data_IF_900991023207
#
_entry.id   IF_900991023207
#
_cell.length_a   1.000
_cell.length_b   1.000
_cell.length_c   1.000
_cell.angle_alpha   90.00
_cell.angle_beta   90.00
_cell.angle_gamma   90.00
#
_symmetry.space_group_name_H-M   'P 1'
#
loop_
_entity.id
_entity.type
_entity.pdbx_description
1 polymer ?
#
# COMPACT_ATOMS: atom_id res chain seq x y z
N UNK A 1 -0.24 -7.02 17.31
CA UNK A 1 -0.70 -6.42 16.39
C UNK A 1 -1.32 -5.28 16.49
N UNK A 2 -0.56 -4.11 17.22
CA UNK A 2 -1.41 -2.50 17.73
C UNK A 2 -2.96 -2.26 16.88
N UNK A 3 -4.04 -1.67 17.16
CA UNK A 3 -5.24 -1.62 16.88
C UNK A 3 -4.47 -0.17 15.60
N UNK A 4 -5.26 0.07 14.84
CA UNK A 4 -4.63 1.25 13.90
C UNK A 4 -4.82 2.38 14.73
N UNK A 5 -4.15 3.36 14.20
CA UNK A 5 -4.69 4.67 14.96
C UNK A 5 -5.66 5.43 14.17
N UNK A 6 -6.03 5.97 14.63
CA UNK A 6 -7.68 6.78 14.11
C UNK A 6 -6.78 8.41 13.49
N UNK A 7 -7.51 8.35 12.23
CA UNK A 7 -6.78 9.63 11.72
C UNK A 7 -8.01 10.16 11.34
N UNK A 8 -8.17 11.63 10.56
CA UNK A 8 -9.15 12.35 9.89
C UNK A 8 -9.20 11.14 8.84
N UNK A 9 -10.35 11.28 8.14
CA UNK A 9 -10.64 10.70 6.65
C UNK A 9 -10.60 11.58 5.95
N UNK A 10 -10.34 11.76 4.76
CA UNK A 10 -10.04 12.48 3.06
C UNK A 10 -10.56 11.51 2.26
N UNK A 11 -10.98 12.09 0.92
CA UNK A 11 -11.31 12.02 -0.30
C UNK A 11 -10.26 12.07 -1.69
N UNK A 12 -9.31 10.86 -2.01
CA UNK A 12 -8.93 11.27 -2.86
C UNK A 12 -9.88 10.94 -4.58
N UNK A 13 -10.38 11.80 -4.91
CA UNK A 13 -11.38 10.98 -5.91
C UNK A 13 -12.58 10.64 -5.09
N UNK A 14 -12.53 9.33 -5.36
CA UNK A 14 -13.76 8.58 -4.76
C UNK A 14 -12.88 7.71 -3.93
N UNK A 15 -12.03 7.22 -3.75
CA UNK A 15 -11.40 6.54 -2.56
C UNK A 15 -10.74 7.39 -1.34
N UNK A 16 -11.46 6.39 -0.26
CA UNK A 16 -10.69 6.93 1.12
C UNK A 16 -9.92 7.12 1.53
N UNK A 17 -9.40 7.91 2.15
CA UNK A 17 -8.20 7.52 2.66
C UNK A 17 -8.00 7.91 4.06
N UNK A 18 -7.03 6.71 5.31
CA UNK A 18 -7.62 7.22 7.03
C UNK A 18 -8.67 7.06 7.65
N UNK A 19 -9.49 7.44 8.76
CA UNK A 19 -10.16 6.57 9.08
C UNK A 19 -10.36 4.89 9.42
N UNK A 20 -11.42 4.76 9.34
CA UNK A 20 -11.75 3.62 9.39
C UNK A 20 -11.51 2.48 7.73
N UNK A 21 -11.53 3.52 6.76
CA UNK A 21 -11.19 3.14 5.19
C UNK A 21 -9.79 1.99 5.25
N UNK A 22 -10.04 1.19 4.19
CA UNK A 22 -9.29 0.07 3.94
C UNK A 22 -7.81 1.16 3.87
N UNK A 23 -6.65 0.49 3.96
CA UNK A 23 -5.23 1.20 3.19
C UNK A 23 -5.55 0.63 1.86
N UNK A 24 -4.90 1.90 1.08
CA UNK A 24 -5.29 1.97 -0.33
C UNK A 24 -3.49 1.96 -0.84
N UNK A 25 -3.78 0.95 -2.24
CA UNK A 25 -2.38 0.70 -2.61
C UNK A 25 -2.13 1.95 -4.12
N UNK A 26 -0.51 2.30 -3.96
CA UNK A 26 -0.53 3.71 -4.94
C UNK A 26 0.48 2.93 -5.77
N UNK A 27 0.42 3.69 -6.64
CA UNK A 27 1.93 3.64 -8.02
C UNK A 27 2.23 5.02 -8.47
N UNK A 28 3.17 5.00 -9.42
CA UNK A 28 3.87 6.11 -9.63
C UNK A 28 3.68 5.88 -11.30
N UNK A 29 3.23 6.63 -12.59
CA UNK A 29 3.83 6.22 -13.83
C UNK A 29 5.13 6.67 -14.02
N UNK A 30 5.92 5.97 -15.10
CA UNK A 30 7.25 6.77 -15.93
C UNK A 30 7.01 7.07 -16.96
N UNK A 31 6.35 7.34 -17.61
CA UNK A 31 6.08 7.48 -18.79
C UNK A 31 5.68 9.07 -18.75
N UNK A 32 6.27 9.74 -19.60
CA UNK A 32 6.58 11.04 -20.20
C UNK A 32 4.40 11.60 -19.97
N UNK A 33 4.32 11.95 -19.44
CA UNK A 33 2.84 12.83 -18.58
C UNK A 33 2.33 13.50 -20.28
N UNK A 34 2.65 14.14 -20.61
CA UNK A 34 2.76 14.90 -21.91
C UNK A 34 2.27 13.89 -23.07
N UNK A 35 2.72 12.52 -23.13
CA UNK A 35 2.57 11.31 -23.87
C UNK A 35 1.37 10.75 -23.22
N UNK A 36 0.20 11.34 -23.82
CA UNK A 36 -1.53 10.93 -23.43
C UNK A 36 -1.36 9.30 -23.54
N UNK A 37 -1.35 8.77 -24.77
CA UNK A 37 -1.41 7.30 -24.75
C UNK A 37 -0.68 6.29 -23.99
N UNK A 38 0.45 6.90 -23.89
CA UNK A 38 1.70 5.65 -22.94
C UNK A 38 1.44 5.85 -21.69
N UNK A 39 0.63 7.34 -21.04
CA UNK A 39 0.34 6.98 -19.71
C UNK A 39 -0.47 6.55 -19.58
N UNK A 40 -1.36 6.81 -20.25
CA UNK A 40 -3.24 5.70 -20.29
C UNK A 40 -2.91 4.82 -19.89
N UNK A 41 -2.16 4.25 -20.98
CA UNK A 41 -1.92 2.75 -21.13
C UNK A 41 -0.91 2.24 -19.78
N UNK A 42 0.04 2.57 -19.01
CA UNK A 42 0.67 2.42 -17.84
C UNK A 42 -0.26 2.81 -16.85
N UNK A 43 -1.60 3.68 -16.55
CA UNK A 43 -2.33 3.34 -15.96
C UNK A 43 -3.23 2.84 -16.05
N UNK A 44 -3.87 1.88 -16.99
CA UNK A 44 -4.07 0.86 -17.12
C UNK A 44 -4.05 -0.32 -16.77
N UNK A 45 -2.57 -0.54 -17.19
CA UNK A 45 -2.05 -1.77 -16.42
C UNK A 45 -1.85 -1.72 -15.10
N UNK A 46 -1.60 -0.84 -14.41
CA UNK A 46 -2.08 -0.18 -12.88
C UNK A 46 -2.87 -0.04 -12.28
N UNK A 47 -4.03 -0.33 -12.79
CA UNK A 47 -5.63 -0.39 -12.29
C UNK A 47 -6.03 -1.65 -12.56
N UNK A 48 -5.96 -2.43 -13.90
CA UNK A 48 -5.63 -3.94 -13.49
C UNK A 48 -4.91 -4.90 -12.83
N UNK A 49 -3.95 -4.27 -12.34
CA UNK A 49 -2.94 -4.91 -11.16
C UNK A 49 -3.48 -4.94 -9.93
N UNK A 50 -4.36 -3.85 -9.77
CA UNK A 50 -5.38 -3.54 -9.03
C UNK A 50 -4.91 -2.27 -8.02
N UNK A 51 -4.03 -1.37 -8.34
CA UNK A 51 -3.67 0.10 -7.86
C UNK A 51 -5.05 0.68 -7.88
N UNK A 52 -5.11 1.49 -6.58
CA UNK A 52 -6.49 2.31 -5.68
C UNK A 52 -6.01 3.93 -6.33
N UNK A 53 -4.69 4.12 -6.28
CA UNK A 53 -4.82 5.69 -6.76
C UNK A 53 -3.34 6.01 -7.50
N UNK A 54 -3.47 6.32 -8.60
CA UNK A 54 -2.43 6.54 -9.28
C UNK A 54 -1.75 8.18 -9.20
N UNK A 55 -0.43 8.12 -9.24
CA UNK A 55 0.70 9.47 -9.50
C UNK A 55 1.36 9.76 -10.59
N UNK A 56 1.52 10.70 -11.49
CA UNK A 56 2.04 11.09 -12.18
C UNK A 56 2.48 12.40 -12.41
N UNK A 57 4.27 12.30 -12.88
CA UNK A 57 4.77 13.83 -12.50
C UNK A 57 4.50 14.88 -13.38
N UNK A 58 5.11 16.20 -12.97
CA UNK A 58 4.28 17.55 -13.94
C UNK A 58 5.90 18.01 -13.75
N UNK A 59 6.37 17.74 -14.50
CA UNK A 59 7.79 18.75 -14.89
C UNK A 59 7.42 20.23 -15.16
N UNK A 60 6.75 20.16 -16.76
CA UNK A 60 6.30 21.44 -17.49
C UNK A 60 4.60 21.61 -17.86
N UNK A 61 4.69 22.87 -18.21
CA UNK A 61 3.04 22.90 -18.27
C UNK A 61 2.42 21.74 -19.75
N UNK A 62 3.33 21.52 -20.44
CA UNK A 62 2.31 20.81 -21.62
C UNK A 62 2.06 18.84 -20.80
N UNK A 63 2.83 18.87 -19.57
CA UNK A 63 2.33 17.91 -18.56
C UNK A 63 0.92 18.28 -17.77
N UNK A 64 0.76 19.11 -17.58
CA UNK A 64 -0.33 20.22 -16.57
C UNK A 64 -1.41 19.87 -17.26
N UNK A 65 -1.60 20.27 -18.99
CA UNK A 65 -2.67 20.42 -19.71
C UNK A 65 -2.89 18.95 -20.02
N UNK A 66 -1.44 18.33 -20.36
CA UNK A 66 -2.07 16.66 -20.82
C UNK A 66 -3.30 16.32 -19.42
N UNK A 67 -3.01 16.02 -18.44
CA UNK A 67 -4.04 15.92 -17.25
C UNK A 67 -5.34 15.91 -17.57
N UNK A 68 -5.98 16.58 -18.87
CA UNK A 68 -7.55 16.79 -18.77
C UNK A 68 -7.90 15.49 -19.35
N UNK A 69 -7.25 15.27 -20.54
CA UNK A 69 -7.07 13.98 -21.38
C UNK A 69 -6.88 12.70 -20.92
N UNK A 70 -5.56 12.82 -20.07
CA UNK A 70 -5.52 11.61 -19.30
C UNK A 70 -7.13 10.99 -18.45
N UNK A 71 -7.57 12.57 -17.60
CA UNK A 71 -8.39 11.96 -16.82
C UNK A 71 -10.07 11.83 -17.00
N UNK A 72 -9.79 12.02 -18.30
CA UNK A 72 -11.20 11.12 -19.15
C UNK A 72 -10.85 9.71 -19.59
N UNK A 73 -9.61 9.21 -19.46
CA UNK A 73 -9.62 7.56 -19.68
C UNK A 73 -9.37 7.04 -18.78
N UNK A 74 -8.95 7.39 -17.98
CA UNK A 74 -8.85 6.42 -17.08
C UNK A 74 -9.97 6.03 -15.56
N UNK A 75 -9.77 4.67 -15.07
CA UNK A 75 -11.25 4.53 -14.15
C UNK A 75 -10.37 4.38 -12.57
N UNK A 76 -9.11 5.10 -12.19
CA UNK A 76 -9.04 5.51 -11.07
C UNK A 76 -8.21 7.18 -10.51
N UNK A 77 -8.47 7.58 -9.45
CA UNK A 77 -8.09 8.48 -9.03
C UNK A 77 -6.25 9.49 -9.47
N UNK A 78 -6.14 10.16 -9.58
CA UNK A 78 -4.83 10.85 -10.41
C UNK A 78 -4.51 11.73 -9.09
N UNK A 79 -3.12 11.54 -9.12
CA UNK A 79 -2.26 12.33 -8.23
C UNK A 79 -1.27 13.10 -9.21
N UNK A 80 -1.57 14.61 -9.01
CA UNK A 80 -0.17 15.47 -9.75
C UNK A 80 0.68 15.85 -8.73
N UNK A 81 1.86 14.83 -8.97
CA UNK A 81 3.35 15.49 -8.14
C UNK A 81 3.98 16.70 -8.76
N UNK A 82 4.01 18.06 -7.80
CA UNK A 82 4.19 19.64 -8.10
C UNK A 82 5.46 19.48 -7.38
N UNK A 83 6.39 20.10 -7.64
CA UNK A 83 7.70 20.37 -6.75
C UNK A 83 8.25 21.80 -6.81
N UNK A 84 7.86 22.81 -7.86
CA UNK A 84 8.10 24.15 -7.45
C UNK A 84 7.18 25.26 -7.63
N UNK A 85 6.82 25.04 -9.01
CA UNK A 85 6.06 25.59 -9.88
C UNK A 85 4.79 25.65 -9.43
N UNK A 86 4.22 26.68 -9.04
CA UNK A 86 2.78 26.88 -8.43
C UNK A 86 1.65 27.36 -9.65
N UNK A 87 2.48 27.15 -11.02
CA UNK A 87 1.44 27.80 -12.15
C UNK A 87 0.78 25.97 -12.38
N UNK A 88 1.93 25.41 -12.49
CA UNK A 88 1.41 24.03 -12.79
C UNK A 88 0.51 23.09 -11.66
N UNK A 89 0.55 23.42 -10.41
CA UNK A 89 -0.06 22.71 -9.76
C UNK A 89 -1.83 23.64 -9.99
N UNK A 90 -2.16 24.95 -10.42
CA UNK A 90 -2.79 25.49 -10.70
C UNK A 90 -3.91 25.13 -11.89
N UNK A 91 -3.00 25.06 -12.50
CA UNK A 91 -3.16 23.88 -13.76
C UNK A 91 -3.75 22.63 -13.63
N UNK A 92 -3.09 22.20 -13.02
CA UNK A 92 -3.24 20.62 -12.71
C UNK A 92 -4.14 20.42 -11.75
N UNK A 93 -4.92 21.11 -10.61
CA UNK A 93 -5.79 20.86 -9.72
C UNK A 93 -7.27 21.63 -10.56
N UNK A 94 -7.16 21.39 -11.72
CA UNK A 94 -8.55 21.49 -12.76
C UNK A 94 -9.07 20.45 -13.42
N UNK A 95 -7.85 19.06 -12.99
CA UNK A 95 -8.15 17.77 -13.64
C UNK A 95 -8.14 16.89 -12.54
N UNK A 96 -6.99 16.68 -11.77
CA UNK A 96 -6.59 16.01 -10.71
C UNK A 96 -7.44 15.93 -9.28
N UNK A 97 -7.16 14.44 -8.74
CA UNK A 97 -8.35 14.37 -7.70
C UNK A 97 -7.36 14.75 -6.29
N UNK A 98 -5.90 14.57 -6.14
CA UNK A 98 -5.02 15.17 -5.87
C UNK A 98 -3.99 16.00 -5.72
N UNK A 99 -3.45 16.91 -4.81
CA UNK A 99 -1.89 17.54 -5.66
C UNK A 99 -1.19 17.09 -4.65
N UNK A 100 0.30 16.48 -4.99
CA UNK A 100 1.86 16.44 -3.83
C UNK A 100 2.33 17.39 -3.93
N UNK A 101 2.76 18.18 -3.19
CA UNK A 101 3.78 19.47 -3.23
C UNK A 101 4.53 19.46 -1.81
N UNK A 102 4.87 19.99 -1.29
CA UNK A 102 6.00 20.67 -0.29
C UNK A 102 5.75 22.39 -0.21
N UNK A 103 5.06 22.86 0.51
CA UNK A 103 4.68 24.24 0.87
C UNK A 103 6.19 24.91 0.68
N UNK A 104 6.85 24.57 1.56
CA UNK A 104 8.15 25.18 1.80
C UNK A 104 9.03 25.25 0.75
N UNK A 105 8.19 24.16 -0.70
CA UNK A 105 9.61 24.86 -1.83
C UNK A 105 8.31 25.57 -2.98
N UNK A 106 7.55 25.88 -3.01
CA UNK A 106 6.79 26.73 -3.59
C UNK A 106 7.15 28.25 -3.94
N UNK A 107 7.55 27.95 -2.45
CA UNK A 107 7.99 29.74 -1.91
C UNK A 107 7.11 30.97 -1.50
N UNK A 108 6.66 31.84 -2.18
CA UNK A 108 6.42 33.14 -1.61
C UNK A 108 5.14 32.17 -0.57
N UNK A 109 4.44 32.95 0.22
CA UNK A 109 3.01 32.57 0.73
C UNK A 109 1.43 33.00 0.29
N UNK A 110 1.42 33.87 -0.62
CA UNK A 110 0.85 33.83 -1.54
C UNK A 110 -0.10 33.24 -2.46
N UNK A 111 1.80 32.71 -3.28
CA UNK A 111 1.50 31.08 -4.55
C UNK A 111 0.59 30.39 -3.55
N UNK A 112 1.15 29.73 -2.09
CA UNK A 112 0.85 28.58 -1.57
C UNK A 112 -0.93 28.68 -1.29
N UNK A 113 -0.85 30.02 -1.10
CA UNK A 113 -2.98 30.32 -0.77
C UNK A 113 -3.50 30.40 -1.99
N UNK A 114 -2.72 30.82 -3.09
CA UNK A 114 -3.78 30.30 -4.40
C UNK A 114 -3.95 28.79 -5.13
N UNK A 115 -2.56 28.34 -4.47
CA UNK A 115 -3.24 26.65 -4.64
C UNK A 115 -4.47 26.37 -3.64
N UNK A 116 -4.01 26.57 -2.41
CA UNK A 116 -5.13 26.06 -1.20
C UNK A 116 -6.36 26.48 -1.48
N UNK A 117 -6.23 27.77 -2.26
CA UNK A 117 -8.10 28.33 -2.62
C UNK A 117 -8.49 27.24 -4.14
N UNK A 118 -7.47 26.89 -4.93
CA UNK A 118 -7.62 26.04 -5.84
C UNK A 118 -8.29 24.90 -5.63
N UNK A 119 -7.71 23.86 -4.35
CA UNK A 119 -8.00 23.16 -3.66
C UNK A 119 -9.44 23.04 -3.35
N UNK A 120 -9.59 23.65 -2.43
CA UNK A 120 -10.94 24.08 -1.63
C UNK A 120 -12.04 24.39 -2.52
N UNK A 121 -11.83 24.87 -3.60
CA UNK A 121 -13.12 25.30 -4.36
C UNK A 121 -13.41 23.95 -5.31
N UNK A 122 -12.65 22.69 -5.23
CA UNK A 122 -12.58 21.48 -5.93
C UNK A 122 -12.54 20.60 -4.99
N UNK A 123 -12.50 20.39 -3.79
CA UNK A 123 -12.42 19.57 -2.79
C UNK A 123 -11.38 18.79 -2.64
N UNK A 124 -10.13 19.38 -3.04
CA UNK A 124 -9.05 18.12 -3.90
C UNK A 124 -8.07 18.66 -2.26
N UNK A 125 -7.63 17.02 -2.18
CA UNK A 125 -6.43 16.86 -0.55
C UNK A 125 -5.21 17.41 -0.77
N UNK A 126 -4.46 17.57 -0.37
CA UNK A 126 -3.43 17.82 -0.16
C UNK A 126 -2.43 16.93 -0.16
N UNK A 127 -1.31 16.03 -0.37
CA UNK A 127 -0.19 15.59 0.36
C UNK A 127 1.39 16.33 0.28
N UNK A 128 1.59 16.80 1.75
CA UNK A 128 2.49 16.91 1.93
C UNK A 128 3.70 15.77 1.79
N UNK A 129 4.76 16.35 1.13
CA UNK A 129 5.54 14.63 1.04
C UNK A 129 7.06 15.05 1.57
N UNK A 130 7.23 14.93 1.84
CA UNK A 130 8.66 15.56 2.89
C UNK A 130 9.76 14.29 2.67
N UNK A 131 11.20 14.49 1.63
CA UNK A 131 12.15 13.02 1.82
C UNK A 131 13.41 14.06 2.05
N UNK A 132 14.21 12.74 2.95
CA UNK A 132 15.32 12.85 3.30
C UNK A 132 16.37 13.94 2.54
N UNK A 133 16.45 13.45 1.45
CA UNK A 133 17.50 13.59 0.08
C UNK A 133 17.03 15.42 -0.40
N UNK A 134 16.12 15.82 -0.34
CA UNK A 134 15.32 17.16 -0.56
C UNK A 134 14.68 17.61 0.41
N UNK A 135 15.21 17.78 1.65
CA UNK A 135 14.78 18.64 2.63
C UNK A 135 15.30 19.89 3.06
N UNK A 136 14.08 20.93 2.80
CA UNK A 136 14.42 22.35 2.88
C UNK A 136 15.64 22.88 3.85
N UNK A 137 16.46 23.83 3.42
CA UNK A 137 17.49 24.49 4.12
C UNK A 137 17.67 24.30 4.95
N UNK A 138 16.88 24.85 6.01
CA UNK A 138 16.44 25.40 7.60
C UNK A 138 16.86 24.00 8.21
N UNK A 139 16.12 23.18 8.03
CA UNK A 139 15.71 21.78 8.28
C UNK A 139 16.85 21.14 8.34
N UNK A 140 17.99 21.01 7.08
CA UNK A 140 18.98 20.27 6.79
C UNK A 140 20.12 21.13 7.34
N UNK A 141 20.50 22.33 7.81
CA UNK A 141 20.96 22.84 8.37
C UNK A 141 21.29 22.37 9.89
N UNK A 142 20.12 22.88 10.47
CA UNK A 142 19.57 22.36 12.01
C UNK A 142 19.73 21.41 12.37
N UNK A 143 19.40 20.28 11.85
CA UNK A 143 18.91 18.85 12.04
C UNK A 143 19.48 17.65 11.28
N UNK A 144 20.47 17.77 10.06
CA UNK A 144 20.46 17.22 9.13
C UNK A 144 19.24 16.34 8.25
N UNK A 145 19.67 15.90 7.37
CA UNK A 145 18.91 14.31 6.71
C UNK A 145 18.31 13.70 8.35
N UNK A 146 18.22 13.96 8.90
CA UNK A 146 17.63 13.39 10.12
C UNK A 146 16.14 12.99 10.08
N UNK A 147 15.93 11.68 11.23
CA UNK A 147 13.85 11.57 11.39
C UNK A 147 13.30 13.03 11.72
N UNK A 148 14.06 13.79 12.82
CA UNK A 148 13.93 15.15 13.41
C UNK A 148 13.93 16.13 12.40
N UNK A 149 14.78 16.14 11.26
CA UNK A 149 14.71 16.92 10.36
C UNK A 149 13.47 16.78 9.66
N UNK A 150 13.28 15.97 9.34
CA UNK A 150 12.11 15.39 8.49
C UNK A 150 10.61 15.78 9.43
N UNK A 151 10.90 15.32 10.27
CA UNK A 151 9.59 15.62 11.30
C UNK A 151 9.43 17.00 11.17
N UNK A 152 10.10 17.81 11.70
CA UNK A 152 10.10 19.54 11.30
C UNK A 152 9.85 19.98 10.17
N UNK A 153 10.23 19.42 9.35
CA UNK A 153 9.80 20.16 8.07
C UNK A 153 8.25 19.36 8.22
N UNK A 154 7.88 18.42 8.14
CA UNK A 154 6.86 17.54 8.12
C UNK A 154 5.78 19.38 9.08
N UNK A 155 5.54 19.43 10.37
CA UNK A 155 4.97 20.05 11.24
C UNK A 155 4.91 21.56 10.41
N UNK A 156 6.16 21.89 10.29
CA UNK A 156 6.20 23.35 9.65
C UNK A 156 5.35 23.47 8.42
N UNK A 157 5.26 22.30 7.59
CA UNK A 157 3.98 22.03 6.02
C UNK A 157 3.01 22.47 6.35
N UNK A 158 2.68 21.40 7.78
CA UNK A 158 1.60 21.10 8.21
C UNK A 158 0.88 22.20 8.96
N UNK A 159 1.98 22.98 9.33
CA UNK A 159 1.29 23.99 10.11
C UNK A 159 0.67 25.50 9.42
N UNK A 160 1.85 25.60 8.01
CA UNK A 160 1.52 26.77 7.18
C UNK A 160 -0.15 26.45 6.66
N UNK A 161 -0.47 25.27 6.30
CA UNK A 161 -1.75 24.92 5.56
C UNK A 161 -2.41 24.84 6.70
N UNK A 162 -2.61 24.25 7.20
CA UNK A 162 -3.46 24.99 8.89
C UNK A 162 -3.86 26.35 9.48
N UNK A 163 -2.21 27.44 9.16
CA UNK A 163 -2.71 28.97 9.27
C UNK A 163 -3.40 29.12 8.11
N UNK A 164 -3.43 28.79 6.79
CA UNK A 164 -4.41 28.93 5.99
C UNK A 164 -5.80 28.33 5.57
N UNK A 165 -6.19 27.86 7.29
CA UNK A 165 -7.27 26.87 7.63
C UNK A 165 -7.58 25.50 6.76
N UNK A 166 -6.47 25.10 6.39
CA UNK A 166 -6.68 23.75 5.18
C UNK A 166 -6.59 22.25 6.00
N UNK A 167 -7.11 21.47 6.24
CA UNK A 167 -7.04 20.72 7.03
C UNK A 167 -7.17 19.58 5.82
N UNK A 168 -8.00 19.21 4.63
CA UNK A 168 -7.69 17.87 3.78
C UNK A 168 -6.30 17.65 3.87
N UNK A 169 -5.49 17.07 4.05
CA UNK A 169 -4.20 16.90 4.45
C UNK A 169 -3.96 15.35 4.45
N UNK A 170 -3.05 14.61 3.11
CA UNK A 170 -2.29 13.70 3.82
C UNK A 170 -0.76 13.96 3.95
N UNK A 171 0.37 13.06 4.60
CA UNK A 171 1.70 13.45 4.64
C UNK A 171 2.79 12.40 4.22
N UNK A 172 3.04 12.12 3.90
CA UNK A 172 4.46 11.28 3.81
C UNK A 172 5.94 11.87 3.86
N UNK A 173 6.73 11.07 4.58
CA UNK A 173 8.01 11.33 5.26
C UNK A 173 8.55 10.23 4.49
N UNK A 174 9.83 9.98 3.66
CA UNK A 174 10.35 9.07 3.14
C UNK A 174 11.85 9.33 3.28
N UNK A 175 12.54 8.37 3.30
CA UNK A 175 14.14 8.01 3.36
C UNK A 175 14.71 6.99 2.36
N UNK A 176 16.05 7.24 2.15
CA UNK A 176 16.45 5.84 1.29
C UNK A 176 17.21 4.79 2.32
N UNK A 177 16.76 5.20 3.95
CA UNK A 177 17.46 3.66 4.64
C UNK A 177 16.11 3.86 5.57
N UNK A 178 15.71 2.34 5.99
CA UNK A 178 14.67 1.60 7.09
C UNK A 178 14.12 2.63 8.12
N UNK A 179 15.41 2.44 9.19
CA UNK A 179 15.43 3.12 10.41
C UNK A 179 15.01 4.31 10.36
N UNK A 180 15.67 5.47 9.21
CA UNK A 180 14.65 6.60 9.39
C UNK A 180 14.09 6.78 9.48
N UNK A 181 13.40 5.79 8.46
CA UNK A 181 11.59 6.19 7.96
C UNK A 181 10.50 6.02 8.93
N UNK A 182 10.65 4.63 9.40
CA UNK A 182 10.45 4.07 10.49
C UNK A 182 10.39 5.26 11.35
N UNK A 183 11.27 5.55 12.05
CA UNK A 183 11.88 6.76 13.15
C UNK A 183 10.64 7.65 13.20
N UNK A 184 10.87 8.20 11.64
CA UNK A 184 10.29 9.71 11.44
C UNK A 184 8.82 9.31 11.43
N UNK A 185 7.88 8.07 10.66
CA UNK A 185 6.93 8.14 11.00
C UNK A 185 6.18 8.16 13.00
N UNK A 186 7.01 7.06 13.49
CA UNK A 186 6.76 6.80 14.95
C UNK A 186 7.02 8.18 15.28
N UNK A 187 8.11 9.15 14.94
CA UNK A 187 7.88 10.39 16.08
C UNK A 187 6.77 11.12 15.36
N UNK A 188 6.28 11.63 14.46
CA UNK A 188 5.35 12.03 13.76
C UNK A 188 4.28 11.99 14.25
N UNK A 189 3.67 10.27 14.52
CA UNK A 189 2.56 9.81 14.96
C UNK A 189 1.81 10.20 16.12
N UNK A 190 2.02 10.43 16.73
CA UNK A 190 1.82 11.56 18.23
C UNK A 190 1.12 13.03 18.19
N UNK A 191 1.49 14.09 17.57
CA UNK A 191 1.89 14.67 17.42
C UNK A 191 0.85 15.46 15.96
N UNK A 192 0.40 14.11 15.17
CA UNK A 192 -0.73 14.71 14.36
C UNK A 192 -1.93 13.55 13.98
N UNK A 193 -3.28 14.06 13.43
CA UNK A 193 -4.12 12.57 13.15
C UNK A 193 -4.38 12.70 11.41
N UNK A 194 -3.70 13.20 10.85
CA UNK A 194 -3.29 13.06 9.43
C UNK A 194 -3.36 11.69 9.53
N UNK A 195 -3.96 11.35 7.69
CA UNK A 195 -3.54 9.84 6.74
C UNK A 195 -1.91 10.07 6.71
N UNK A 196 -1.59 8.62 6.70
CA UNK A 196 0.18 8.69 6.24
C UNK A 196 0.21 8.14 4.83
N UNK A 197 0.67 8.15 3.71
CA UNK A 197 1.23 7.92 2.52
C UNK A 197 2.43 6.95 2.99
N UNK A 198 2.84 5.81 3.10
CA UNK A 198 3.88 5.01 3.59
C UNK A 198 4.70 4.59 2.20
N UNK A 199 5.58 4.95 2.25
CA UNK A 199 6.73 4.60 1.25
C UNK A 199 8.40 4.30 1.91
N UNK A 200 9.59 3.60 1.26
CA UNK A 200 10.11 3.61 1.04
C UNK A 200 10.83 4.27 -0.52
N UNK A 201 11.60 5.10 -0.18
CA UNK A 201 12.44 5.52 -1.71
C UNK A 201 13.64 4.79 -2.25
N UNK A 202 13.61 5.33 -3.12
CA UNK A 202 14.93 4.50 -3.80
C UNK A 202 14.94 3.00 -3.01
N UNK A 203 14.54 2.08 -3.35
CA UNK A 203 14.53 0.77 -2.43
C UNK A 203 15.64 -0.26 -3.60
N UNK A 204 15.61 0.31 -4.27
CA UNK A 204 16.84 -0.75 -5.69
C UNK A 204 15.62 -1.85 -6.55
N UNK A 205 16.32 -2.76 -6.60
CA UNK A 205 15.83 -3.68 -7.59
C UNK A 205 14.63 -4.66 -7.38
N UNK A 206 14.00 -5.53 -8.01
CA UNK A 206 12.62 -6.09 -7.03
C UNK A 206 12.73 -6.89 -5.77
N UNK A 207 14.35 -7.73 -6.24
CA UNK A 207 14.76 -8.51 -4.88
C UNK A 207 14.81 -7.36 -3.67
N UNK A 208 15.54 -6.49 -3.53
CA UNK A 208 16.00 -5.78 -2.61
C UNK A 208 14.82 -4.46 -2.00
N UNK A 209 13.96 -3.65 -3.08
CA UNK A 209 12.83 -3.33 -2.62
C UNK A 209 11.90 -4.18 -2.25
N UNK A 210 11.73 -5.26 -2.75
CA UNK A 210 10.60 -6.11 -1.58
C UNK A 210 10.99 -6.21 -0.27
N UNK A 211 12.40 -6.33 -0.33
CA UNK A 211 12.80 -7.26 1.52
C UNK A 211 12.75 -5.75 2.16
N UNK A 212 13.69 -4.65 1.57
CA UNK A 212 13.80 -3.15 2.42
C UNK A 212 11.98 -2.68 2.75
N UNK A 213 10.68 -3.27 1.67
CA UNK A 213 9.57 -2.27 1.69
C UNK A 213 9.09 -3.30 2.90
N UNK A 214 9.24 -4.41 3.14
CA UNK A 214 8.79 -5.27 3.64
C UNK A 214 9.15 -4.90 5.34
N UNK A 215 10.31 -4.77 5.46
CA UNK A 215 10.78 -4.04 6.68
C UNK A 215 10.20 -2.67 7.33
N UNK A 216 10.62 -1.92 6.55
CA UNK A 216 10.08 -0.42 6.67
C UNK A 216 8.73 -0.79 7.29
N UNK A 217 8.07 -1.00 5.63
CA UNK A 217 6.21 -0.30 5.75
C UNK A 217 5.38 -1.42 6.51
N UNK A 218 6.35 -3.12 6.58
CA UNK A 218 5.12 -3.92 7.62
C UNK A 218 6.01 -3.57 9.11
N UNK A 219 6.85 -2.86 9.56
CA UNK A 219 7.06 -2.51 10.93
C UNK A 219 5.80 -1.44 11.42
N UNK A 220 6.00 -0.39 10.18
CA UNK A 220 5.36 0.73 10.78
C UNK A 220 3.50 0.07 10.69
N UNK A 221 3.13 -0.79 9.66
CA UNK A 221 1.55 -1.39 9.69
C UNK A 221 1.40 -1.93 11.10
N UNK A 222 2.53 -3.04 11.67
CA UNK A 222 2.33 -3.55 12.72
C UNK A 222 2.34 -2.92 13.89
N UNK A 223 2.67 -1.15 14.13
CA UNK A 223 3.07 -0.39 15.25
C UNK A 223 1.20 0.09 14.68
N UNK A 224 0.40 0.22 13.59
CA UNK A 224 -0.61 0.86 13.49
C UNK A 224 -0.81 2.38 12.69
N UNK A 225 0.30 1.89 11.97
CA UNK A 225 0.20 3.59 11.12
C UNK A 225 0.52 3.24 9.71
N UNK A 226 -0.57 3.87 9.38
CA UNK A 226 -0.01 4.16 7.83
C UNK A 226 -1.40 3.89 7.32
N UNK A 227 -1.70 4.65 6.05
CA UNK A 227 -3.55 5.06 5.83
C UNK A 227 -3.81 4.62 4.22
N UNK A 228 -2.48 4.96 3.59
CA UNK A 228 -1.94 4.34 1.95
C UNK A 228 -0.72 3.81 2.01
N UNK A 229 -0.08 3.36 0.82
CA UNK A 229 1.33 2.79 0.54
C UNK A 229 1.90 2.85 -1.27
N UNK A 230 2.95 3.03 -0.93
CA UNK A 230 3.68 3.21 -2.13
C UNK A 230 5.17 2.20 -1.77
N UNK A 231 5.16 1.20 -2.59
CA UNK A 231 6.59 0.50 -3.10
C UNK A 231 7.40 0.93 -4.13
N UNK A 232 8.47 1.70 -3.70
CA UNK A 232 8.80 1.89 -5.55
C UNK A 232 10.12 1.12 -5.58
N UNK A 233 9.77 0.41 -6.64
CA UNK A 233 11.11 -0.76 -7.56
C UNK A 233 11.47 -0.26 -8.44
N UNK A 234 12.98 -0.20 -8.80
CA UNK A 234 13.44 0.02 -9.93
C UNK A 234 12.65 -0.95 -11.51
N UNK A 235 11.67 -1.06 -11.81
CA UNK A 235 11.37 -1.90 -12.60
C UNK A 235 9.88 -1.64 -13.30
N UNK A 236 9.42 -3.38 -13.12
CA UNK A 236 8.35 -3.12 -13.82
C UNK A 236 6.90 -3.11 -12.39
N UNK A 237 6.01 -1.59 -13.24
CA UNK A 237 5.03 -1.41 -12.00
C UNK A 237 3.77 -1.98 -11.19
N UNK A 238 3.48 -3.11 -11.60
CA UNK A 238 2.92 -4.20 -11.56
C UNK A 238 3.61 -5.12 -10.00
N UNK A 239 4.26 -5.28 -10.02
CA UNK A 239 5.03 -5.82 -8.94
C UNK A 239 5.65 -4.41 -7.90
N UNK A 240 5.37 -3.14 -8.46
CA UNK A 240 5.34 -2.47 -6.87
C UNK A 240 3.59 -2.46 -6.28
N UNK A 241 2.43 -3.13 -6.95
CA UNK A 241 1.32 -3.20 -6.41
C UNK A 241 1.11 -4.15 -6.01
N UNK A 242 1.58 -5.77 -6.60
CA UNK A 242 1.69 -6.83 -5.65
C UNK A 242 2.59 -7.26 -4.58
N UNK A 243 3.87 -6.40 -4.16
CA UNK A 243 4.34 -6.29 -3.27
C UNK A 243 3.54 -5.23 -1.86
N UNK A 244 2.84 -4.36 -2.50
CA UNK A 244 2.45 -3.30 -1.18
C UNK A 244 1.17 -4.45 -1.07
N UNK A 245 0.21 -4.61 -1.59
CA UNK A 245 -0.67 -6.00 -1.27
C UNK A 245 -0.17 -6.82 -0.65
N UNK A 246 0.99 -7.97 -0.76
CA UNK A 246 1.68 -8.86 0.19
C UNK A 246 1.45 -7.91 1.15
N UNK A 247 2.46 -6.81 1.31
CA UNK A 247 2.27 -6.75 2.66
C UNK A 247 1.65 -6.05 3.43
N UNK A 248 0.40 -5.62 2.89
CA UNK A 248 -0.62 -5.21 3.75
C UNK A 248 -1.41 -6.66 4.01
N UNK A 249 -1.40 -7.31 3.38
CA UNK A 249 -2.38 -9.19 3.84
C UNK A 249 -1.51 -9.08 4.78
N UNK A 250 0.23 -9.65 4.72
CA UNK A 250 0.78 -10.79 5.57
C UNK A 250 1.23 -9.86 6.90
N UNK A 251 0.89 -8.19 6.91
CA UNK A 251 0.69 -8.05 8.18
C UNK A 251 -0.28 -7.45 8.89
N UNK A 252 -1.61 -8.38 8.48
CA UNK A 252 -2.89 -8.78 8.90
C UNK A 252 -3.87 -7.85 9.13
N UNK A 253 -3.36 -6.59 8.11
CA UNK A 253 -4.49 -5.35 7.95
C UNK A 253 -5.11 -5.36 6.65
N UNK A 254 -5.27 -6.34 5.67
CA UNK A 254 -5.98 -6.65 4.63
C UNK A 254 -6.77 -7.49 5.74
N UNK A 255 -8.49 -7.44 5.35
CA UNK A 255 -9.62 -7.79 5.71
C UNK A 255 -10.10 -8.85 4.78
N UNK A 256 -9.32 -9.10 3.21
CA UNK A 256 -9.45 -9.83 2.35
C UNK A 256 -8.84 -11.03 1.99
N UNK A 257 -9.64 -12.04 1.62
CA UNK A 257 -8.74 -13.17 0.76
C UNK A 257 -8.48 -13.74 1.42
N UNK A 258 -7.63 -14.53 1.17
CA UNK A 258 -6.79 -16.17 1.82
C UNK A 258 -5.90 -16.10 2.20
N UNK A 259 -5.64 -16.31 3.45
CA UNK A 259 -4.48 -16.51 4.08
C UNK A 259 -3.81 -17.73 3.79
N UNK A 260 -2.52 -17.86 3.31
CA UNK A 260 -2.34 -19.71 2.96
C UNK A 260 -0.99 -19.98 4.32
N UNK A 261 -1.37 -20.79 5.19
CA UNK A 261 -0.35 -21.19 5.82
C UNK A 261 0.20 -22.57 5.88
N UNK A 262 1.86 -22.57 5.03
CA UNK A 262 2.51 -23.77 5.07
C UNK A 262 3.40 -24.09 5.90
N UNK A 263 3.53 -24.95 6.41
CA UNK A 263 5.23 -25.54 6.29
C UNK A 263 6.41 -25.58 5.67
N UNK A 264 7.52 -25.10 6.31
CA UNK A 264 8.73 -25.66 5.28
C UNK A 264 9.02 -27.04 4.93
N UNK A 265 9.56 -27.22 3.68
CA UNK A 265 9.99 -28.55 3.48
C UNK A 265 10.85 -29.00 4.44
N UNK A 266 10.99 -30.35 4.93
CA UNK A 266 11.45 -31.04 5.80
C UNK A 266 11.78 -32.35 5.62
N UNK A 267 13.12 -33.16 6.08
CA UNK A 267 13.17 -34.68 6.06
C UNK A 267 11.94 -35.49 6.39
N UNK A 268 10.65 -34.43 7.05
CA UNK A 268 9.80 -35.30 7.41
C UNK A 268 8.52 -35.48 6.51
N UNK A 269 8.38 -34.35 5.54
CA UNK A 269 7.69 -34.23 4.61
C UNK A 269 7.04 -35.62 3.74
N UNK A 270 5.57 -35.65 3.67
CA UNK A 270 5.22 -37.25 3.96
C UNK A 270 4.25 -37.05 1.97
N UNK A 271 4.66 -36.00 1.25
CA UNK A 271 3.26 -35.52 0.21
C UNK A 271 4.41 -34.59 -0.72
N UNK A 272 4.29 -34.30 -1.70
CA UNK A 272 4.73 -33.09 -2.67
C UNK A 272 3.76 -31.91 -2.60
N UNK A 273 4.36 -31.31 -1.31
CA UNK A 273 3.69 -29.85 -0.73
C UNK A 273 3.84 -28.96 -1.39
N UNK A 274 4.86 -28.99 -2.03
CA UNK A 274 4.95 -27.50 -3.55
C UNK A 274 4.18 -27.76 -4.10
N UNK A 275 3.37 -28.78 -5.06
CA UNK A 275 2.83 -28.56 -5.71
C UNK A 275 1.01 -28.83 -5.32
N UNK A 276 0.98 -29.01 -4.14
CA UNK A 276 -0.33 -28.81 -3.24
C UNK A 276 -0.46 -27.21 -3.20
N UNK A 277 0.51 -26.61 -2.18
CA UNK A 277 0.54 -25.59 -2.07
C UNK A 277 0.13 -24.04 -3.38
N UNK A 278 0.97 -24.73 -4.29
CA UNK A 278 0.52 -23.91 -5.76
C UNK A 278 -0.71 -23.80 -6.28
N UNK A 279 -1.14 -25.22 -5.93
CA UNK A 279 -2.67 -25.90 -7.04
C UNK A 279 -3.48 -24.91 -5.54
N UNK A 280 -3.59 -24.86 -4.65
CA UNK A 280 -4.68 -23.71 -3.48
C UNK A 280 -4.45 -22.73 -3.50
N UNK A 281 -3.14 -21.97 -3.98
CA UNK A 281 -2.72 -20.61 -3.94
C UNK A 281 -3.66 -20.18 -5.68
N UNK A 282 -3.54 -21.06 -6.43
CA UNK A 282 -3.98 -20.83 -7.68
C UNK A 282 -5.31 -20.99 -7.44
N UNK A 283 -5.98 -21.58 -7.16
CA UNK A 283 -7.86 -22.28 -7.21
C UNK A 283 -8.30 -21.34 -6.19
N UNK A 284 -7.66 -20.97 -4.94
CA UNK A 284 -8.37 -19.93 -3.99
C UNK A 284 -8.09 -18.51 -4.51
N UNK A 285 -7.51 -17.69 -5.32
CA UNK A 285 -7.40 -16.55 -5.34
C UNK A 285 -8.42 -15.39 -5.53
N UNK A 286 -9.78 -16.11 -5.99
CA UNK A 286 -11.19 -15.50 -6.19
C UNK A 286 -12.01 -15.19 -5.11
N UNK A 287 -10.94 -16.13 -4.39
CA UNK A 287 -11.80 -15.75 -2.54
C UNK A 287 -11.51 -14.15 -2.03
N UNK A 288 -12.54 -13.76 -1.87
CA UNK A 288 -12.34 -12.59 -1.03
C UNK A 288 -12.76 -12.52 0.64
N UNK A 289 -13.26 -13.44 0.54
CA UNK A 289 -13.77 -13.56 2.25
C UNK A 289 -12.60 -14.21 2.98
N UNK A 290 -12.30 -13.29 4.71
CA UNK A 290 -10.83 -13.42 5.09
C UNK A 290 -10.65 -15.06 5.48
N UNK A 291 -9.55 -15.64 5.34
CA UNK A 291 -9.70 -16.91 5.73
C UNK A 291 -8.47 -17.58 6.11
N UNK A 292 -8.26 -18.01 7.02
CA UNK A 292 -7.04 -18.51 7.36
C UNK A 292 -7.24 -20.30 6.91
N UNK A 293 -6.24 -20.54 6.15
CA UNK A 293 -5.96 -21.61 5.62
C UNK A 293 -4.86 -22.58 5.59
N UNK A 294 -4.68 -23.75 6.10
CA UNK A 294 -3.44 -24.23 6.54
C UNK A 294 -3.01 -25.79 5.62
N UNK A 295 -2.02 -25.87 5.11
CA UNK A 295 -1.13 -26.67 3.78
C UNK A 295 0.00 -27.57 5.07
N UNK A 296 -0.44 -28.55 5.26
CA UNK A 296 0.95 -29.21 6.06
C UNK A 296 1.31 -30.55 5.66
N UNK A 297 2.81 -30.43 5.64
CA UNK A 297 3.54 -31.94 4.82
C UNK A 297 3.48 -33.28 5.69
N UNK A 298 3.15 -32.92 6.54
CA UNK A 298 2.97 -33.82 7.96
C UNK A 298 2.15 -33.58 8.80
N UNK A 299 1.95 -34.91 9.71
CA UNK A 299 0.71 -34.95 10.65
C UNK A 299 1.93 -34.06 12.02
N UNK A 300 2.96 -34.05 12.02
CA UNK A 300 3.78 -33.68 13.83
C UNK A 300 3.17 -32.30 13.83
N UNK A 301 3.35 -31.05 12.72
CA UNK A 301 2.54 -29.49 13.48
C UNK A 301 1.32 -29.72 12.93
N UNK A 302 0.46 -30.25 11.75
CA UNK A 302 -0.43 -30.16 11.04
C UNK A 302 -1.73 -29.81 12.13
N UNK A 303 -1.93 -30.54 13.26
CA UNK A 303 -2.69 -30.88 13.95
C UNK A 303 -3.22 -29.37 15.05
N UNK A 304 -1.53 -29.42 15.55
CA UNK A 304 -1.22 -28.06 16.12
C UNK A 304 -2.01 -26.85 15.44
N UNK A 305 -1.11 -26.61 13.83
CA UNK A 305 -1.76 -25.27 13.38
C UNK A 305 -3.25 -25.52 12.68
N UNK A 306 -3.81 -26.52 12.42
CA UNK A 306 -5.25 -26.80 11.93
C UNK A 306 -6.20 -26.16 13.16
N UNK A 307 -5.74 -25.36 14.31
CA UNK A 307 -6.86 -25.44 15.03
C UNK A 307 -6.97 -24.08 15.21
N UNK A 308 -5.55 -23.41 14.33
CA UNK A 308 -5.51 -21.94 14.27
C UNK A 308 -6.18 -21.39 12.92
N UNK A 309 -6.24 -22.61 12.07
CA UNK A 309 -6.86 -22.32 10.46
C UNK A 309 -8.23 -22.76 10.77
N UNK A 310 -9.01 -21.67 9.51
CA UNK A 310 -10.47 -22.21 9.17
C UNK A 310 -10.63 -23.64 8.53
N UNK A 311 -9.74 -23.56 7.30
CA UNK A 311 -9.70 -24.97 6.91
C UNK A 311 -8.18 -25.71 6.79
N UNK A 312 -7.95 -27.01 7.06
CA UNK A 312 -6.89 -27.24 7.34
C UNK A 312 -6.35 -28.94 6.48
N UNK A 313 -5.55 -28.59 5.65
CA UNK A 313 -5.04 -30.33 5.62
C UNK A 313 -3.66 -30.78 6.05
N UNK A 314 -3.87 -32.00 6.93
CA UNK A 314 -2.62 -32.91 6.89
C UNK A 314 -2.52 -33.79 6.12
N UNK A 315 -1.58 -33.79 5.27
CA UNK A 315 -0.62 -34.66 4.55
C UNK A 315 0.22 -35.97 6.14
N UNK A 316 -0.03 -37.31 5.17
CA UNK A 316 0.26 -38.52 5.97
C UNK A 316 0.97 -39.61 5.20
N UNK A 317 1.55 -40.76 5.17
CA UNK A 317 1.40 -41.46 4.58
C UNK A 317 0.73 -41.91 3.54
N UNK A 318 0.76 -41.95 2.60
CA UNK A 318 -0.15 -42.35 1.07
C UNK A 318 -1.61 -41.86 1.68
N UNK A 319 -2.10 -41.09 2.36
CA UNK A 319 -3.29 -40.75 2.90
C UNK A 319 -3.11 -39.33 3.47
N UNK A 320 -4.38 -38.29 3.80
CA UNK A 320 -4.23 -37.38 4.88
C UNK A 320 -5.55 -36.96 5.67
N UNK A 321 -5.66 -35.96 6.30
CA UNK A 321 -6.86 -35.65 7.10
C UNK A 321 -7.23 -33.81 6.73
N UNK A 322 -8.18 -33.83 6.17
CA UNK A 322 -8.98 -32.43 6.35
C UNK A 322 -9.70 -32.35 7.32
N UNK A 323 -9.56 -30.71 8.25
CA UNK A 323 -10.10 -30.20 9.02
C UNK A 323 -10.41 -28.87 8.92
N UNK A 324 -11.82 -28.78 9.35
CA UNK A 324 -12.60 -27.22 9.34
C UNK A 324 -12.42 -26.98 10.97
N UNK A 325 -11.96 -25.70 11.42
CA UNK A 325 -11.91 -25.57 12.40
C UNK A 325 -11.58 -26.46 13.74
N UNK A 326 -10.40 -27.41 13.73
CA UNK A 326 -9.52 -28.14 14.28
C UNK A 326 -10.35 -29.28 14.32
N UNK A 327 -11.54 -29.41 13.17
CA UNK A 327 -12.52 -30.80 13.18
C UNK A 327 -12.06 -32.04 12.35
N UNK A 328 -11.65 -32.96 12.58
CA UNK A 328 -11.49 -33.77 11.45
C UNK A 328 -12.41 -33.98 10.67
N UNK A 329 -13.47 -33.26 9.04
CA UNK A 329 -14.25 -33.65 8.49
C UNK A 329 -14.13 -35.16 7.27
N UNK A 330 -12.65 -35.02 7.46
CA UNK A 330 -12.87 -36.53 6.00
C UNK A 330 -10.64 -36.67 5.97
N UNK A 331 -10.87 -38.18 6.11
CA UNK A 331 -9.59 -39.18 5.76
C UNK A 331 -9.39 -39.15 4.63
N UNK A 332 -8.47 -38.75 3.12
CA UNK A 332 -8.50 -39.35 2.26
C UNK A 332 -7.25 -39.59 1.46
N UNK A 333 -7.08 -40.60 0.50
CA UNK A 333 -6.11 -40.52 -0.19
C UNK A 333 -4.92 -39.68 -0.55
N UNK A 334 -3.86 -39.12 -0.80
CA UNK A 334 -3.16 -38.68 -1.02
C UNK A 334 -3.58 -37.35 -2.33
N UNK A 335 -4.07 -37.96 -3.12
CA UNK A 335 -4.66 -37.64 -4.96
C UNK A 335 -5.97 -37.03 -4.52
N UNK A 336 -6.80 -36.66 -3.27
CA UNK A 336 -8.00 -36.69 -3.61
C UNK A 336 -8.05 -35.13 -2.48
N UNK A 337 -7.26 -35.04 -1.83
CA UNK A 337 -7.34 -33.86 -0.57
C UNK A 337 -7.32 -32.53 -1.35
N UNK A 338 -6.62 -32.00 -1.96
CA UNK A 338 -6.64 -31.08 -2.82
C UNK A 338 -7.88 -30.96 -3.09
N UNK A 339 -8.70 -31.53 -3.90
CA UNK A 339 -9.74 -31.39 -4.29
C UNK A 339 -11.22 -31.46 -3.34
N UNK A 340 -11.03 -32.17 -2.08
CA UNK A 340 -11.89 -32.06 -1.24
C UNK A 340 -11.68 -30.62 -0.45
N UNK A 341 -10.04 -30.32 -0.23
CA UNK A 341 -10.00 -29.10 0.27
C UNK A 341 -10.49 -27.79 0.09
N UNK A 342 -10.36 -27.75 -1.31
CA UNK A 342 -11.00 -26.45 -1.73
C UNK A 342 -12.54 -26.50 -2.18
N UNK A 343 -13.49 -27.85 -2.18
CA UNK A 343 -14.65 -27.64 -1.77
C UNK A 343 -15.30 -27.41 -0.10
N UNK A 344 -14.11 -27.22 0.92
CA UNK A 344 -14.35 -26.91 2.05
C UNK A 344 -14.15 -25.11 2.09
N UNK A 345 -13.01 -25.24 1.71
CA UNK A 345 -12.81 -23.60 1.37
C UNK A 345 -13.88 -23.08 0.46
N UNK A 346 -13.73 -23.61 -0.41
CA UNK A 346 -15.29 -22.22 -1.13
C UNK A 346 -16.72 -22.77 -0.13
N UNK A 347 -16.85 -23.81 0.64
CA UNK A 347 -18.06 -23.85 1.33
C UNK A 347 -18.24 -22.55 2.46
N UNK A 348 -16.82 -22.56 3.30
CA UNK A 348 -16.58 -22.18 4.39
C UNK A 348 -16.79 -20.81 3.79
N UNK A 349 -16.20 -19.74 3.04
CA UNK A 349 -16.03 -18.83 2.14
C UNK A 349 -17.58 -18.27 2.06
N UNK A 350 -18.29 -19.40 1.21
CA UNK A 350 -19.35 -18.56 1.35
C UNK A 350 -20.54 -18.51 2.29
N UNK A 351 -20.57 -19.11 3.86
CA UNK A 351 -20.58 -19.29 4.83
C UNK A 351 -20.94 -17.85 5.69
N UNK A 352 -19.40 -16.83 5.26
CA UNK A 352 -18.83 -16.00 5.73
C UNK A 352 -19.81 -14.69 5.12
N UNK A 353 -19.99 -15.27 3.60
CA UNK A 353 -20.95 -13.98 3.06
C UNK A 353 -22.17 -13.57 3.58
#
# INVERSE_FOLDING_TARGET
MNERYPTKKIFVGNVAVGGDAPISVQSMTYSDTKNIEATVEQINRLHFAGCDIVRVAVPDMEDALALQEIKKRIAIPLVADIHFNYRLALEAAKWVDCIRFNPGNIGEKSRVKEIVKACRERNLPIRIGVNAGSLEKEFEQKYGASAQGMVESALYNIKFLEDLGFEDIKISLKASDVNRTVDAYRMLRPLVDYPFHLGVTEAGTIFHATIKSAIGLGALLLDGIGDTMRVSITGELEEEIKVAKAIIKDSGRSREGVNIISCPTCGRIEADLVSAVAQVEKRTAHIKAPLDISVMGCAVNAIGEAKHADVAIAYGKNSGLIMVKGEVVAKLPEDQLVDRFIDEVEKFANNLK
#
